data_IF_088978566063
#
_entry.id   IF_088978566063
#
_cell.length_a   1.000
_cell.length_b   1.000
_cell.length_c   1.000
_cell.angle_alpha   90.00
_cell.angle_beta   90.00
_cell.angle_gamma   90.00
#
_symmetry.space_group_name_H-M   'P 1'
#
loop_
_entity.id
_entity.type
_entity.pdbx_description
1 polymer ?
#
# COMPACT_ATOMS: atom_id res chain seq x y z
N UNK A 1 -0.34 17.29 -3.16
CA UNK A 1 -1.02 15.74 -3.03
C UNK A 1 -1.68 15.35 -3.42
N UNK A 2 -3.02 15.82 -4.19
CA UNK A 2 -3.71 15.71 -5.26
C UNK A 2 -3.26 15.03 -6.74
N UNK A 3 -2.17 15.29 -6.70
CA UNK A 3 -1.70 15.16 -8.32
C UNK A 3 -1.22 13.80 -8.13
N UNK A 4 -0.49 14.11 -6.34
CA UNK A 4 0.63 12.99 -6.34
C UNK A 4 -0.45 11.16 -6.02
N UNK A 5 -1.45 11.70 -5.32
CA UNK A 5 -2.71 10.59 -5.07
C UNK A 5 -3.13 10.09 -6.56
N UNK A 6 -3.04 10.82 -7.67
CA UNK A 6 -3.82 10.30 -8.51
C UNK A 6 -3.65 9.01 -9.01
N UNK A 7 -4.75 8.18 -10.02
CA UNK A 7 -4.38 6.84 -10.80
C UNK A 7 -3.22 7.01 -11.31
N UNK A 8 -2.76 7.75 -12.19
CA UNK A 8 -1.91 7.69 -13.13
C UNK A 8 -0.46 7.55 -12.22
N UNK A 9 -0.16 8.17 -11.36
CA UNK A 9 0.81 8.63 -10.49
C UNK A 9 0.82 7.14 -9.45
N UNK A 10 -0.05 6.84 -8.83
CA UNK A 10 0.14 5.58 -7.71
C UNK A 10 -0.55 4.21 -7.93
N UNK A 11 -1.35 4.05 -9.18
CA UNK A 11 -2.16 2.96 -8.77
C UNK A 11 -1.38 2.12 -9.67
N UNK A 12 -0.59 2.00 -10.61
CA UNK A 12 0.35 1.12 -11.13
C UNK A 12 1.60 0.54 -9.87
N UNK A 13 2.30 1.87 -9.15
CA UNK A 13 2.99 1.03 -8.04
C UNK A 13 2.19 0.48 -7.02
N UNK A 14 0.96 1.21 -6.58
CA UNK A 14 0.39 0.21 -5.56
C UNK A 14 -0.21 -1.06 -5.74
N UNK A 15 -0.82 -1.81 -7.36
CA UNK A 15 -1.18 -2.80 -7.75
C UNK A 15 0.30 -3.84 -7.57
N UNK A 16 1.79 -2.97 -8.06
CA UNK A 16 2.48 -4.21 -7.85
C UNK A 16 3.23 -4.36 -6.50
N UNK A 17 3.14 -3.56 -5.95
CA UNK A 17 3.10 -3.76 -3.91
C UNK A 17 2.53 -4.76 -3.83
N UNK A 18 1.12 -5.13 -4.07
CA UNK A 18 -0.07 -5.30 -3.64
C UNK A 18 0.03 -7.22 -4.16
N UNK A 19 0.40 -7.11 -5.30
CA UNK A 19 0.85 -8.77 -6.00
C UNK A 19 1.91 -9.12 -5.52
N UNK A 20 2.97 -8.49 -5.05
CA UNK A 20 4.49 -8.91 -4.12
C UNK A 20 4.05 -9.37 -2.49
N UNK A 21 3.18 -8.44 -1.69
CA UNK A 21 3.42 -8.33 -0.52
C UNK A 21 3.12 -9.83 0.18
N UNK A 22 1.57 -11.06 -0.26
CA UNK A 22 1.66 -12.22 0.34
C UNK A 22 3.10 -12.80 0.13
N UNK A 23 3.69 -13.19 -0.53
CA UNK A 23 4.84 -13.73 -0.93
C UNK A 23 5.83 -13.15 0.31
N UNK A 24 6.56 -12.07 0.14
CA UNK A 24 7.08 -11.36 1.26
C UNK A 24 6.87 -11.30 2.40
N UNK A 25 5.43 -11.63 3.04
CA UNK A 25 4.66 -11.64 4.26
C UNK A 25 4.94 -13.03 4.34
N UNK A 26 4.94 -13.92 3.45
CA UNK A 26 5.37 -16.01 4.17
C UNK A 26 6.51 -15.68 4.13
N UNK A 27 7.47 -15.09 3.74
CA UNK A 27 9.02 -15.19 3.35
C UNK A 27 9.65 -14.46 4.60
N UNK A 28 8.90 -13.79 5.26
CA UNK A 28 9.57 -12.76 6.74
C UNK A 28 8.64 -13.14 7.53
N UNK A 29 7.80 -14.30 7.64
CA UNK A 29 6.74 -14.44 8.92
C UNK A 29 7.83 -15.27 10.16
N UNK A 30 8.63 -15.80 9.88
CA UNK A 30 9.32 -16.19 11.14
C UNK A 30 10.22 -15.24 11.82
N UNK A 31 10.50 -13.91 10.99
CA UNK A 31 11.36 -12.88 11.37
C UNK A 31 10.57 -11.95 12.22
N UNK A 32 9.18 -11.54 12.03
CA UNK A 32 8.28 -10.87 12.14
C UNK A 32 7.77 -11.29 13.48
N UNK A 33 7.38 -10.55 14.49
CA UNK A 33 6.52 -10.59 15.59
C UNK A 33 4.81 -10.68 14.89
N UNK A 34 4.26 -11.19 15.76
CA UNK A 34 2.60 -11.38 15.69
C UNK A 34 2.42 -9.95 15.37
N UNK A 35 2.59 -9.01 15.94
CA UNK A 35 2.07 -7.31 15.95
C UNK A 35 2.28 -6.88 14.58
N UNK A 36 3.89 -7.25 13.88
CA UNK A 36 4.52 -6.92 12.71
C UNK A 36 4.11 -7.61 12.05
N UNK A 37 3.51 -8.90 11.47
CA UNK A 37 2.71 -9.74 10.57
C UNK A 37 1.15 -9.22 10.50
N UNK A 38 0.32 -8.45 11.18
CA UNK A 38 -0.94 -8.36 12.12
C UNK A 38 -1.07 -6.96 10.92
N UNK A 39 0.21 -5.92 11.44
CA UNK A 39 0.50 -4.72 10.74
C UNK A 39 0.41 -4.52 9.39
N UNK A 40 1.65 -5.72 8.62
CA UNK A 40 1.70 -5.57 7.55
C UNK A 40 0.54 -6.16 6.71
N UNK A 41 0.01 -7.36 7.20
CA UNK A 41 -1.69 -7.90 6.49
C UNK A 41 -2.41 -6.91 6.47
N UNK A 42 -2.78 -5.60 7.64
CA UNK A 42 -3.58 -4.89 7.17
C UNK A 42 -2.91 -3.87 6.45
N UNK A 43 -1.80 -3.21 5.83
CA UNK A 43 -1.26 -2.56 4.97
C UNK A 43 -1.74 -3.22 3.55
N UNK A 44 -1.41 -4.45 3.53
CA UNK A 44 -1.63 -5.38 1.92
C UNK A 44 -3.42 -5.27 1.47
N UNK A 45 -3.78 -5.11 2.91
CA UNK A 45 -5.62 -5.10 2.77
C UNK A 45 -6.31 -3.51 2.01
N UNK A 46 -5.24 -2.79 2.66
CA UNK A 46 -5.72 -1.47 2.06
C UNK A 46 -5.23 -1.04 1.04
N UNK A 47 -3.87 -1.44 0.63
CA UNK A 47 -3.17 -1.70 -0.88
C UNK A 47 -4.18 -1.95 -1.80
N UNK A 48 -4.93 -3.05 -1.50
CA UNK A 48 -5.77 -3.71 -2.89
C UNK A 48 -7.00 -2.94 -2.58
N UNK A 49 -7.62 -2.45 -1.47
CA UNK A 49 -8.90 -1.51 -1.55
C UNK A 49 -8.72 -0.25 -2.12
N UNK A 50 -7.18 0.52 -1.76
CA UNK A 50 -6.77 1.44 -3.03
C UNK A 50 -6.66 1.07 -4.51
N UNK A 51 -6.44 -0.16 -4.22
CA UNK A 51 -6.06 -0.73 -6.46
C UNK A 51 -7.66 -0.64 -6.97
N UNK A 52 -8.27 -1.37 -6.34
CA UNK A 52 -10.03 -1.61 -6.35
C UNK A 52 -11.01 -0.08 -6.47
N UNK A 53 -10.41 1.22 -5.65
CA UNK A 53 -10.82 2.19 -5.74
C UNK A 53 -10.66 2.72 -6.87
N UNK A 54 -9.31 2.82 -7.07
CA UNK A 54 -8.42 3.78 -8.68
C UNK A 54 -9.89 2.78 -9.93
N UNK A 55 -9.79 1.22 -9.54
CA UNK A 55 -10.29 0.27 -10.81
C UNK A 55 -12.01 0.94 -10.45
N UNK A 56 -12.67 1.38 -9.68
CA UNK A 56 -14.17 1.41 -9.95
C UNK A 56 -14.66 2.84 -9.77
N UNK A 57 -13.97 3.90 -8.48
CA UNK A 57 -14.74 4.93 -8.54
C UNK A 57 -12.68 6.01 -8.18
N UNK A 58 -11.82 6.15 -9.37
CA UNK A 58 -10.84 6.97 -9.40
C UNK A 58 -11.10 8.58 -9.07
N UNK A 59 -12.44 8.92 -9.20
CA UNK A 59 -12.50 10.47 -9.07
C UNK A 59 -12.87 10.26 -7.82
N UNK A 60 -13.38 9.15 -6.52
CA UNK A 60 -13.46 9.56 -5.78
C UNK A 60 -12.16 10.03 -4.43
N UNK A 61 -11.77 11.09 -4.64
CA UNK A 61 -10.56 11.66 -4.07
C UNK A 61 -10.77 11.50 -2.59
N UNK A 62 -11.83 12.12 -1.76
CA UNK A 62 -12.04 11.25 -0.81
C UNK A 62 -12.00 9.64 -0.15
N UNK A 63 -12.41 9.12 -0.55
CA UNK A 63 -12.47 7.57 -0.46
C UNK A 63 -10.86 7.24 -0.41
N UNK A 64 -9.91 7.77 -1.86
CA UNK A 64 -8.24 7.58 -1.62
C UNK A 64 -7.68 8.42 -0.95
N UNK A 65 -7.79 9.37 -0.02
CA UNK A 65 -7.65 10.01 0.63
C UNK A 65 -7.73 9.30 2.23
N UNK A 66 -8.71 8.83 2.43
CA UNK A 66 -9.10 8.08 3.82
C UNK A 66 -8.30 6.67 3.80
N UNK A 67 -7.88 6.12 2.53
CA UNK A 67 -7.05 4.56 2.50
C UNK A 67 -5.53 5.40 2.58
N UNK A 68 -5.07 6.28 2.30
CA UNK A 68 -3.92 6.78 2.16
C UNK A 68 -3.32 6.88 3.67
N UNK A 69 -4.65 7.62 4.09
CA UNK A 69 -4.56 8.01 5.94
C UNK A 69 -4.66 7.06 6.96
N UNK A 70 -5.43 5.77 6.35
CA UNK A 70 -5.55 4.31 7.05
C UNK A 70 -4.26 3.86 6.89
N UNK A 71 -3.52 3.97 6.02
CA UNK A 71 -2.33 3.21 5.56
C UNK A 71 -1.08 4.04 6.53
N UNK A 72 -1.11 5.02 6.20
CA UNK A 72 0.20 5.76 7.27
C UNK A 72 -0.24 5.60 8.24
N UNK A 73 -1.42 4.94 9.06
CA UNK A 73 -1.75 4.70 10.46
C UNK A 73 -1.62 3.76 10.99
N UNK A 74 -1.16 2.80 9.91
CA UNK A 74 -0.54 1.49 10.29
C UNK A 74 0.90 1.56 10.10
N UNK A 75 1.74 2.68 10.14
CA UNK A 75 2.92 2.88 10.37
C UNK A 75 3.28 2.51 8.93
N UNK A 76 4.84 2.30 8.52
CA UNK A 76 5.81 2.35 7.53
C UNK A 76 5.35 0.78 6.52
N UNK A 77 5.39 0.47 5.20
CA UNK A 77 5.31 -0.66 5.13
C UNK A 77 7.01 -0.95 4.79
N UNK A 78 7.03 -2.07 4.03
CA UNK A 78 8.37 -2.29 4.04
C UNK A 78 9.49 -1.90 3.09
N UNK A 79 10.36 -1.08 3.82
CA UNK A 79 10.98 -0.49 3.17
C UNK A 79 11.80 -1.00 1.69
N UNK A 80 12.18 -2.49 1.74
CA UNK A 80 12.63 -3.25 0.44
C UNK A 80 11.74 -3.17 -0.61
N UNK A 81 10.70 -3.23 -0.52
CA UNK A 81 8.88 -3.17 -0.98
C UNK A 81 9.05 -1.64 -2.05
N UNK A 82 8.54 -0.75 -0.93
CA UNK A 82 9.15 0.59 -1.68
C UNK A 82 10.24 1.25 -2.10
N UNK A 83 11.11 0.66 -2.18
CA UNK A 83 12.20 1.50 -2.80
C UNK A 83 12.64 0.71 -4.28
N UNK A 84 12.10 -0.87 -4.15
CA UNK A 84 12.08 -1.22 -5.23
C UNK A 84 11.05 -0.70 -6.36
N UNK A 85 10.09 -0.05 -5.94
CA UNK A 85 8.64 -0.13 -6.70
C UNK A 85 8.00 1.13 -7.07
N UNK A 86 8.88 1.85 -5.83
CA UNK A 86 8.14 3.38 -5.80
C UNK A 86 9.46 4.09 -5.09
N UNK A 87 10.72 4.17 -5.37
CA UNK A 87 11.60 5.41 -4.91
C UNK A 87 11.47 6.73 -4.58
N UNK A 88 10.40 7.32 -5.09
CA UNK A 88 10.31 8.67 -4.09
C UNK A 88 8.81 8.81 -3.81
N UNK A 89 7.96 7.29 -3.52
CA UNK A 89 6.65 7.62 -2.57
C UNK A 89 7.33 7.49 -1.27
N UNK A 90 7.79 8.06 -0.58
CA UNK A 90 7.98 8.19 0.95
C UNK A 90 6.68 8.76 1.42
N UNK A 91 6.28 7.25 1.80
CA UNK A 91 4.57 7.67 2.42
C UNK A 91 4.91 7.68 3.85
#
# INVERSE_FOLDING_TARGET
MQQLLSKDVLYQPMLEIGERYPEWLSANKSKLSQEEFDRYSRQHDLIKQLCHVYETTPDNFNAIMELMQSMQSCGQPPAEMIEELAPGLQM
#
